data_IF_226509817214
#
_entry.id   IF_226509817214
#
_cell.length_a   1.000
_cell.length_b   1.000
_cell.length_c   1.000
_cell.angle_alpha   90.00
_cell.angle_beta   90.00
_cell.angle_gamma   90.00
#
_symmetry.space_group_name_H-M   'P 1'
#
loop_
_entity.id
_entity.type
_entity.pdbx_description
1 polymer ?
#
# COMPACT_ATOMS: atom_id res chain seq x y z
N UNK A 1 -17.24 25.79 4.75
CA UNK A 1 -17.81 24.39 5.14
C UNK A 1 -17.58 23.40 5.35
N UNK A 2 -17.48 22.46 6.40
CA UNK A 2 -16.62 21.74 7.19
C UNK A 2 -17.52 20.28 6.99
N UNK A 3 -16.89 19.26 5.87
CA UNK A 3 -17.47 18.61 5.89
C UNK A 3 -16.97 17.39 6.60
N UNK A 4 -17.70 17.07 7.75
CA UNK A 4 -17.34 15.92 8.98
C UNK A 4 -17.45 14.56 8.15
N UNK A 5 -16.85 13.72 7.30
CA UNK A 5 -16.70 12.70 7.15
C UNK A 5 -16.49 12.22 8.15
N UNK A 6 -17.18 11.17 8.42
CA UNK A 6 -16.90 9.87 9.50
C UNK A 6 -15.95 8.87 8.74
N UNK A 7 -14.57 8.80 8.88
CA UNK A 7 -13.84 8.46 8.22
C UNK A 7 -13.96 6.85 9.09
N UNK A 8 -14.53 5.83 8.66
CA UNK A 8 -14.96 4.71 8.97
C UNK A 8 -13.76 3.51 9.65
N UNK A 9 -13.14 3.17 10.08
CA UNK A 9 -12.03 2.29 10.39
C UNK A 9 -11.84 0.85 9.50
N UNK A 10 -11.78 1.24 8.35
CA UNK A 10 -11.31 0.05 7.53
C UNK A 10 -9.92 -0.40 7.40
N UNK A 11 -9.47 -0.80 6.84
CA UNK A 11 -7.86 -1.24 6.62
C UNK A 11 -7.86 -0.69 5.05
N UNK A 12 -6.90 0.00 5.03
CA UNK A 12 -6.31 0.77 3.59
C UNK A 12 -7.00 2.21 3.86
N UNK A 13 -7.08 2.91 4.89
CA UNK A 13 -7.22 4.23 5.33
C UNK A 13 -5.90 4.59 5.26
N UNK A 14 -5.59 6.26 4.65
CA UNK A 14 -4.43 6.99 5.06
C UNK A 14 -2.97 6.51 4.21
N UNK A 15 -3.31 5.54 2.91
CA UNK A 15 -2.79 4.78 2.11
C UNK A 15 -1.55 6.24 1.38
N UNK A 16 -0.18 6.00 1.14
CA UNK A 16 0.71 6.69 0.78
C UNK A 16 0.76 6.08 -0.60
N UNK A 17 0.69 7.23 -1.34
CA UNK A 17 0.92 7.15 -3.18
C UNK A 17 1.03 8.26 -3.63
N UNK A 18 1.75 8.26 -4.69
CA UNK A 18 2.36 9.50 -5.30
C UNK A 18 2.34 10.67 -4.25
N UNK A 19 2.69 10.72 -2.68
CA UNK A 19 3.04 11.81 -2.20
C UNK A 19 1.62 12.17 -1.52
N UNK A 20 0.86 11.74 -1.87
CA UNK A 20 -0.48 11.66 -0.86
C UNK A 20 -0.87 10.78 -0.03
N UNK A 21 -1.67 11.29 0.87
CA UNK A 21 -2.63 10.65 1.66
C UNK A 21 -3.77 9.94 1.28
N UNK A 22 -4.12 8.80 0.88
CA UNK A 22 -5.66 8.56 0.36
C UNK A 22 -6.53 7.74 1.65
N UNK A 23 -7.98 8.02 1.38
CA UNK A 23 -9.18 7.14 1.76
C UNK A 23 -10.20 7.15 1.37
N UNK A 24 -10.90 6.02 1.63
CA UNK A 24 -12.16 6.06 0.69
C UNK A 24 -12.98 6.70 1.59
N UNK A 25 -13.86 7.39 0.89
CA UNK A 25 -14.65 7.80 1.34
C UNK A 25 -16.02 7.06 1.80
N UNK A 26 -16.72 7.17 2.91
CA UNK A 26 -18.34 6.17 2.55
C UNK A 26 -19.17 7.13 2.03
N UNK A 27 -19.75 6.60 0.88
CA UNK A 27 -20.65 7.01 0.17
C UNK A 27 -21.98 5.74 0.06
N UNK A 28 -23.30 6.19 -0.55
CA UNK A 28 -23.93 5.75 -1.20
C UNK A 28 -23.66 4.36 -1.78
N UNK A 29 -24.26 3.19 -1.27
CA UNK A 29 -23.81 1.93 -2.16
C UNK A 29 -24.20 1.92 -3.85
N UNK A 30 -24.98 3.00 -4.14
CA UNK A 30 -25.31 3.58 -5.48
C UNK A 30 -24.66 4.42 -6.13
N UNK A 31 -24.08 4.96 -5.42
CA UNK A 31 -23.08 6.25 -6.46
C UNK A 31 -21.90 5.61 -6.48
N UNK A 32 -21.05 6.46 -6.85
CA UNK A 32 -19.73 6.30 -7.28
C UNK A 32 -18.50 6.38 -6.34
N UNK A 33 -17.55 5.21 -6.11
CA UNK A 33 -16.96 5.40 -4.94
C UNK A 33 -15.48 6.72 -5.29
N UNK A 34 -15.63 7.35 -3.71
CA UNK A 34 -15.36 9.04 -3.83
C UNK A 34 -13.85 8.16 -2.66
N UNK A 35 -12.46 8.67 -3.36
CA UNK A 35 -11.21 8.68 -2.98
C UNK A 35 -10.86 10.10 -2.31
N UNK A 36 -10.76 10.62 -0.97
CA UNK A 36 -10.22 11.72 -0.60
C UNK A 36 -8.66 11.54 -0.65
N UNK A 37 -8.12 12.67 -1.35
CA UNK A 37 -6.35 12.79 -1.52
C UNK A 37 -5.89 14.04 -0.83
N UNK A 38 -5.08 13.76 -0.14
CA UNK A 38 -4.77 14.89 0.53
C UNK A 38 -2.81 14.89 0.22
N UNK A 39 -2.60 16.20 -0.49
CA UNK A 39 -1.54 16.26 -1.11
C UNK A 39 -0.48 16.54 0.12
N UNK A 40 0.57 16.09 0.39
CA UNK A 40 1.69 16.25 1.65
C UNK A 40 2.29 16.96 1.35
N UNK A 41 2.57 17.97 -0.18
CA UNK A 41 3.89 18.98 -0.77
C UNK A 41 2.73 20.09 -0.63
N UNK A 42 1.49 19.83 -1.36
CA UNK A 42 0.79 21.75 -1.06
C UNK A 42 -0.20 21.70 0.11
N UNK A 43 -0.27 20.66 0.99
CA UNK A 43 -1.66 20.62 1.59
C UNK A 43 -2.87 20.92 1.61
N UNK A 44 -2.92 20.74 -0.03
CA UNK A 44 -4.31 20.27 -0.68
C UNK A 44 -5.28 19.29 -0.97
N UNK A 45 -6.10 19.41 -0.02
CA UNK A 45 -7.39 18.39 0.05
C UNK A 45 -8.17 18.17 -1.78
N UNK A 46 -8.02 17.34 -2.34
CA UNK A 46 -9.01 16.62 -3.17
C UNK A 46 -9.90 15.13 -3.22
N UNK A 47 -10.45 15.11 -4.32
CA UNK A 47 -11.84 14.39 -4.19
C UNK A 47 -11.44 13.30 -5.67
N UNK A 48 -10.99 12.38 -5.66
CA UNK A 48 -10.92 11.26 -6.41
C UNK A 48 -11.86 10.69 -6.85
N UNK A 49 -12.41 10.23 -8.59
CA UNK A 49 -13.41 8.98 -8.92
C UNK A 49 -12.79 7.98 -9.49
N UNK A 50 -13.53 6.65 -8.63
CA UNK A 50 -13.22 5.73 -8.65
C UNK A 50 -13.71 5.00 -10.31
N UNK A 51 -13.22 3.91 -10.69
CA UNK A 51 -14.12 3.56 -11.66
C UNK A 51 -15.50 3.22 -11.63
N UNK A 52 -16.37 3.54 -12.40
CA UNK A 52 -17.70 3.17 -12.83
C UNK A 52 -18.09 2.04 -12.88
N UNK A 53 -17.83 1.01 -13.28
CA UNK A 53 -17.24 -0.54 -13.55
C UNK A 53 -17.75 -1.03 -12.28
N UNK A 54 -17.36 -0.48 -11.12
CA UNK A 54 -17.25 -1.03 -10.00
C UNK A 54 -18.57 -0.44 -8.52
N UNK A 55 -19.20 -0.04 -9.47
CA UNK A 55 -20.90 0.07 -8.67
C UNK A 55 -21.01 -0.90 -7.54
N UNK A 56 -21.23 -0.81 -6.53
CA UNK A 56 -21.58 -2.19 -5.82
C UNK A 56 -20.52 -3.04 -5.00
N UNK A 57 -18.78 -2.57 -5.26
CA UNK A 57 -18.02 -3.26 -5.04
C UNK A 57 -17.42 -3.29 -3.56
N UNK A 58 -17.14 -4.15 -2.85
CA UNK A 58 -16.57 -3.51 -1.25
C UNK A 58 -14.87 -3.07 -1.94
N UNK A 59 -14.75 -1.80 -1.18
CA UNK A 59 -13.09 -1.68 -1.86
C UNK A 59 -12.45 -0.83 -0.76
N UNK A 60 -11.02 -2.03 -0.93
CA UNK A 60 -9.80 -1.49 -0.15
C UNK A 60 -9.33 -0.59 -0.66
N UNK A 61 -7.90 0.12 -0.43
CA UNK A 61 -6.92 0.82 -0.92
C UNK A 61 -5.71 -0.12 -0.34
N UNK A 62 -4.96 -0.26 -2.32
CA UNK A 62 -3.64 -0.15 -1.30
C UNK A 62 -2.56 0.77 -2.41
N UNK A 63 -1.28 -0.13 -1.83
CA UNK A 63 -0.05 1.00 -3.24
C UNK A 63 0.37 -0.63 -3.89
N UNK A 64 0.75 -0.14 -5.23
CA UNK A 64 2.00 -1.37 -5.46
C UNK A 64 2.63 -0.31 -6.54
N UNK A 65 4.04 -0.57 -6.31
CA UNK A 65 5.06 0.36 -7.30
C UNK A 65 4.87 1.74 -6.73
N UNK A 66 4.55 2.86 -5.95
CA UNK A 66 4.16 3.73 -5.98
C UNK A 66 2.81 3.98 -6.02
N UNK A 67 1.91 3.50 -6.94
CA UNK A 67 0.51 3.74 -7.39
C UNK A 67 -0.28 2.92 -6.53
N UNK A 68 -1.28 4.16 -6.26
CA UNK A 68 -2.53 3.46 -5.81
C UNK A 68 -3.45 2.61 -6.58
N UNK A 69 -3.83 2.07 -5.84
CA UNK A 69 -4.45 0.22 -5.90
C UNK A 69 -5.94 0.42 -4.92
N UNK A 70 -7.32 0.47 -6.17
CA UNK A 70 -8.56 -0.24 -5.46
C UNK A 70 -8.78 -1.63 -5.79
N UNK A 71 -8.91 -2.41 -4.50
CA UNK A 71 -8.88 -3.88 -4.13
C UNK A 71 -10.29 -3.60 -4.02
N UNK A 72 -10.86 -4.80 -4.68
CA UNK A 72 -12.48 -4.48 -5.37
C UNK A 72 -12.36 -6.14 -4.95
N UNK A 73 -14.12 -6.35 -4.25
CA UNK A 73 -14.64 -7.83 -4.13
C UNK A 73 -16.04 -7.28 -4.29
N UNK A 74 -15.90 -8.54 -4.95
CA UNK A 74 -17.66 -9.03 -5.04
C UNK A 74 -18.43 -8.86 -3.94
N UNK A 75 -19.63 -8.16 -3.90
CA UNK A 75 -20.25 -8.11 -2.39
C UNK A 75 -20.91 -9.48 -2.10
N UNK A 76 -21.34 -9.94 -2.95
CA UNK A 76 -22.08 -11.01 -2.83
C UNK A 76 -20.69 -12.25 -2.20
N UNK A 77 -20.14 -12.32 -2.79
CA UNK A 77 -19.19 -13.09 -2.62
C UNK A 77 -17.63 -13.43 -2.23
N UNK A 78 -17.52 -12.24 -1.34
CA UNK A 78 -16.51 -11.16 -0.51
C UNK A 78 -15.29 -12.38 0.21
N UNK A 79 -16.17 -13.64 0.59
CA UNK A 79 -15.22 -14.85 1.35
C UNK A 79 -14.41 -16.00 0.58
N UNK A 80 -15.30 -16.26 -0.64
CA UNK A 80 -15.13 -17.08 -1.66
C UNK A 80 -14.73 -17.00 -3.36
N UNK A 81 -15.05 -15.33 -3.27
CA UNK A 81 -14.72 -15.10 -4.89
C UNK A 81 -13.62 -15.00 -5.29
N UNK A 82 -13.41 -14.00 -6.07
CA UNK A 82 -11.96 -13.34 -6.32
C UNK A 82 -11.75 -11.83 -6.23
N UNK A 83 -10.55 -11.35 -6.17
CA UNK A 83 -10.38 -9.76 -6.00
C UNK A 83 -9.77 -9.67 -7.18
N UNK A 84 -10.27 -7.72 -7.78
CA UNK A 84 -10.09 -7.13 -8.79
C UNK A 84 -9.46 -6.32 -8.09
N UNK A 85 -7.87 -5.89 -9.03
CA UNK A 85 -7.08 -4.65 -8.36
C UNK A 85 -6.88 -4.28 -9.75
N UNK A 86 -7.22 -2.64 -8.81
CA UNK A 86 -7.20 -1.33 -9.91
C UNK A 86 -6.37 -0.88 -9.63
N UNK A 87 -5.85 -0.32 -10.95
CA UNK A 87 -4.27 0.65 -10.80
C UNK A 87 -4.96 1.74 -11.29
N UNK A 88 -4.63 3.34 -10.21
CA UNK A 88 -4.15 4.31 -11.15
C UNK A 88 -2.65 5.00 -10.92
N UNK A 89 -2.00 5.05 -12.32
CA UNK A 89 -0.95 5.03 -12.95
C UNK A 89 -0.36 6.55 -12.05
N UNK A 90 -1.05 7.56 -13.02
CA UNK A 90 -1.33 8.95 -12.62
C UNK A 90 -2.51 9.90 -12.26
N UNK A 91 -2.72 10.68 -11.40
CA UNK A 91 -3.54 11.49 -11.11
C UNK A 91 -4.10 12.56 -12.45
N UNK A 92 -5.36 12.40 -12.43
CA UNK A 92 -5.92 12.49 -13.63
C UNK A 92 -6.09 11.68 -15.15
N UNK A 93 -5.45 10.73 -14.87
CA UNK A 93 -5.63 9.33 -15.49
C UNK A 93 -7.04 8.88 -15.29
N UNK A 94 -6.92 7.57 -16.21
CA UNK A 94 -7.79 6.67 -16.01
C UNK A 94 -7.82 5.29 -15.34
N UNK A 95 -8.85 5.14 -14.02
CA UNK A 95 -8.53 3.46 -13.51
C UNK A 95 -8.30 2.57 -14.71
N UNK A 96 -7.39 1.77 -14.27
CA UNK A 96 -7.73 0.42 -15.18
C UNK A 96 -7.37 -0.82 -14.57
N UNK A 97 -7.71 -2.00 -14.94
CA UNK A 97 -7.89 -3.17 -14.23
C UNK A 97 -6.24 -3.67 -14.37
N UNK A 98 -5.65 -4.16 -13.41
CA UNK A 98 -4.52 -4.62 -13.38
C UNK A 98 -4.54 -6.10 -13.71
N UNK A 99 -5.00 -6.83 -12.74
CA UNK A 99 -5.49 -8.48 -12.59
C UNK A 99 -6.31 -8.47 -11.40
N UNK A 100 -6.92 -9.82 -11.94
CA UNK A 100 -8.00 -10.64 -11.21
C UNK A 100 -7.45 -11.41 -10.54
N UNK A 101 -7.27 -11.79 -9.10
CA UNK A 101 -6.64 -12.72 -8.28
C UNK A 101 -7.60 -13.37 -7.64
N UNK A 102 -7.68 -14.82 -7.62
CA UNK A 102 -9.02 -15.77 -7.34
C UNK A 102 -8.16 -16.55 -5.86
N UNK A 103 -9.00 -16.50 -5.25
CA UNK A 103 -8.71 -17.29 -3.68
C UNK A 103 -8.51 -18.51 -4.09
N UNK A 104 -6.92 -18.34 -3.15
CA UNK A 104 -6.16 -19.85 -2.81
C UNK A 104 -6.87 -20.74 -2.53
N UNK A 105 -6.80 -22.06 -2.47
CA UNK A 105 -7.24 -22.92 -1.88
C UNK A 105 -7.17 -22.99 -0.18
N UNK A 106 -5.94 -22.84 -0.07
CA UNK A 106 -5.25 -22.98 1.32
C UNK A 106 -5.55 -21.70 2.16
N UNK A 107 -6.56 -21.33 2.13
CA UNK A 107 -7.08 -19.49 2.92
C UNK A 107 -8.35 -20.03 2.60
N UNK A 108 -9.12 -20.13 3.85
CA UNK A 108 -10.59 -20.20 4.14
C UNK A 108 -11.26 -19.22 4.12
N UNK A 109 -10.80 -17.83 3.94
CA UNK A 109 -11.70 -16.56 3.69
C UNK A 109 -10.89 -15.35 3.34
N UNK A 110 -11.54 -14.66 1.93
CA UNK A 110 -10.57 -14.00 0.87
C UNK A 110 -11.29 -12.65 1.59
N UNK A 111 -11.26 -11.74 2.46
CA UNK A 111 -12.19 -10.62 3.08
C UNK A 111 -11.35 -9.72 2.78
N UNK A 112 -9.89 -9.94 2.81
CA UNK A 112 -9.22 -8.25 2.66
C UNK A 112 -7.67 -9.17 1.95
N UNK A 113 -7.06 -8.39 1.01
CA UNK A 113 -6.54 -8.57 -0.05
C UNK A 113 -5.52 -7.56 -0.29
N UNK A 114 -3.85 -7.39 0.12
CA UNK A 114 -3.40 -6.17 0.09
C UNK A 114 -1.96 -6.30 -1.27
N UNK A 115 -2.29 -6.05 -2.06
CA UNK A 115 -0.69 -6.05 -2.45
C UNK A 115 0.12 -5.46 -2.53
N UNK A 116 1.69 -5.81 -1.70
CA UNK A 116 2.46 -5.08 -1.32
C UNK A 116 3.85 -4.56 -2.44
N UNK A 117 4.06 -5.38 -2.87
CA UNK A 117 5.46 -5.34 -3.43
C UNK A 117 5.33 -6.33 -5.21
N UNK A 118 6.30 -5.88 -6.00
CA UNK A 118 6.65 -6.76 -7.27
C UNK A 118 7.85 -7.74 -6.51
N UNK A 119 8.27 -9.31 -7.05
CA UNK A 119 9.06 -9.30 -7.21
C UNK A 119 10.23 -8.73 -8.14
N UNK A 120 11.64 -9.13 -7.68
CA UNK A 120 12.41 -8.67 -8.32
C UNK A 120 12.81 -8.69 -9.83
N UNK A 121 12.00 -9.52 -10.35
CA UNK A 121 11.79 -9.90 -11.81
C UNK A 121 10.64 -9.32 -12.20
N UNK A 122 9.54 -8.67 -11.73
CA UNK A 122 7.84 -8.09 -11.61
C UNK A 122 7.26 -9.04 -11.66
N UNK A 123 7.91 -10.79 -11.74
CA UNK A 123 7.05 -12.17 -12.30
C UNK A 123 5.86 -12.17 -11.41
N UNK A 124 5.64 -12.00 -10.19
CA UNK A 124 5.03 -12.22 -8.96
C UNK A 124 4.76 -10.83 -8.23
N UNK A 125 3.61 -10.91 -7.64
CA UNK A 125 3.30 -10.15 -6.71
C UNK A 125 3.00 -10.25 -4.93
N UNK A 126 3.89 -10.06 -3.70
CA UNK A 126 3.48 -10.30 -2.98
C UNK A 126 2.07 -10.06 -2.42
N UNK A 127 0.83 -10.84 -1.81
CA UNK A 127 0.03 -9.92 -1.53
C UNK A 127 0.05 -10.66 0.27
N UNK A 128 -0.63 -9.65 0.75
CA UNK A 128 -1.01 -9.42 2.10
C UNK A 128 -2.49 -10.27 2.15
N UNK A 129 -3.12 -11.35 2.71
CA UNK A 129 -4.39 -11.84 2.96
C UNK A 129 -4.71 -11.87 4.44
N UNK A 130 -5.75 -11.41 4.42
CA UNK A 130 -6.25 -11.28 5.79
C UNK A 130 -5.85 -10.26 6.66
N UNK A 131 -5.51 -10.69 8.02
CA UNK A 131 -4.51 -9.95 9.01
C UNK A 131 -3.62 -10.82 9.24
N UNK A 132 -2.24 -11.32 8.57
CA UNK A 132 -1.28 -12.64 8.53
C UNK A 132 -0.62 -13.31 7.53
N UNK A 133 -1.12 -13.53 6.79
CA UNK A 133 -0.75 -14.73 5.36
C UNK A 133 0.13 -13.99 4.10
N UNK A 134 0.91 -14.02 4.07
CA UNK A 134 1.88 -13.43 3.51
C UNK A 134 1.60 -14.45 2.26
N UNK A 135 1.48 -14.50 0.96
CA UNK A 135 1.85 -15.38 -0.46
C UNK A 135 2.37 -14.56 -1.46
N UNK A 136 3.21 -15.12 -2.49
CA UNK A 136 3.43 -14.72 -3.34
C UNK A 136 2.47 -15.35 -4.75
N UNK A 137 2.23 -14.40 -5.42
CA UNK A 137 1.07 -14.35 -6.56
C UNK A 137 1.78 -14.24 -7.52
N UNK A 138 1.83 -15.32 -8.94
CA UNK A 138 2.76 -15.75 -10.10
C UNK A 138 1.42 -14.81 -10.77
N UNK A 139 2.20 -13.73 -11.69
CA UNK A 139 1.40 -13.23 -12.93
C UNK A 139 1.15 -13.89 -14.07
N UNK A 140 1.87 -14.52 -14.84
CA UNK A 140 2.19 -15.34 -15.77
C UNK A 140 0.61 -16.92 -14.99
N UNK A 141 1.25 -17.69 -14.13
CA UNK A 141 1.20 -19.30 -14.44
C UNK A 141 -0.62 -19.02 -13.35
N UNK A 142 -0.71 -17.85 -12.38
CA UNK A 142 -1.42 -17.29 -11.83
C UNK A 142 -1.66 -18.35 -10.44
N UNK A 143 -0.64 -18.58 -9.92
CA UNK A 143 -0.44 -19.94 -9.09
C UNK A 143 0.29 -18.86 -7.45
N UNK A 144 -0.37 -19.51 -6.16
CA UNK A 144 0.30 -19.17 -5.16
C UNK A 144 1.29 -19.70 -4.57
N UNK A 145 2.21 -18.88 -3.60
CA UNK A 145 3.29 -19.75 -2.92
C UNK A 145 3.44 -18.84 -1.53
N UNK A 146 3.22 -19.87 -0.52
CA UNK A 146 3.40 -18.89 0.87
C UNK A 146 4.64 -18.63 0.89
N UNK A 147 4.61 -17.41 1.44
CA UNK A 147 6.22 -16.92 2.18
C UNK A 147 6.21 -17.04 3.62
N UNK A 148 7.27 -18.21 3.71
CA UNK A 148 7.35 -18.20 4.66
C UNK A 148 8.81 -17.36 5.44
N UNK A 149 8.55 -16.77 6.49
CA UNK A 149 9.43 -15.82 7.35
C UNK A 149 10.12 -16.93 8.28
N UNK A 150 11.66 -17.93 8.44
CA UNK A 150 11.66 -18.06 9.65
C UNK A 150 12.10 -17.70 10.43
N UNK A 151 11.81 -18.37 12.00
CA UNK A 151 11.32 -17.48 13.15
C UNK A 151 10.01 -16.86 14.02
N UNK A 152 9.61 -16.72 12.80
CA UNK A 152 8.11 -16.08 12.77
C UNK A 152 7.03 -17.09 12.61
N UNK A 153 6.26 -17.59 14.13
CA UNK A 153 5.60 -18.31 14.10
C UNK A 153 4.01 -17.10 14.27
N UNK A 154 3.17 -17.49 13.87
CA UNK A 154 1.87 -16.87 13.75
C UNK A 154 1.72 -15.51 12.67
N UNK A 155 0.24 -14.90 12.43
CA UNK A 155 0.05 -13.84 11.86
C UNK A 155 0.94 -13.00 12.02
N UNK A 156 1.30 -12.16 10.38
CA UNK A 156 1.84 -11.20 10.50
C UNK A 156 1.36 -9.99 9.45
N UNK A 157 1.91 -8.67 10.62
CA UNK A 157 1.25 -7.66 9.65
C UNK A 157 2.08 -6.77 9.03
N UNK A 158 2.31 -6.32 7.50
CA UNK A 158 3.46 -5.83 6.46
C UNK A 158 3.17 -4.82 6.55
N UNK A 159 3.53 -3.27 6.42
CA UNK A 159 3.60 -2.57 6.09
C UNK A 159 4.77 -2.21 5.68
N UNK A 160 4.94 -1.29 4.33
CA UNK A 160 5.77 -0.50 3.46
C UNK A 160 6.49 0.64 4.15
N UNK A 161 7.20 0.52 4.13
CA UNK A 161 8.21 1.85 5.06
C UNK A 161 8.78 2.87 3.29
N UNK A 162 8.49 3.92 3.96
CA UNK A 162 9.05 4.63 2.84
C UNK A 162 10.24 5.56 3.46
N UNK A 163 11.54 5.97 3.22
CA UNK A 163 12.43 6.59 3.51
C UNK A 163 11.97 7.93 3.85
N UNK A 164 11.25 8.16 3.32
CA UNK A 164 11.17 10.43 3.95
C UNK A 164 9.56 10.45 3.20
N UNK A 165 9.13 10.86 4.43
CA UNK A 165 7.29 11.62 4.10
C UNK A 165 8.14 13.49 3.94
N UNK A 166 9.51 13.93 4.07
CA UNK A 166 9.58 14.85 3.71
C UNK A 166 9.92 14.80 1.78
N UNK A 167 9.36 16.13 1.41
CA UNK A 167 9.39 16.19 0.20
C UNK A 167 10.85 16.95 0.50
N UNK A 168 11.89 16.31 -1.17
CA UNK A 168 13.24 16.96 -0.71
C UNK A 168 13.93 15.99 -1.62
N UNK A 169 13.65 14.65 -1.56
CA UNK A 169 14.44 13.40 -2.24
C UNK A 169 13.60 13.70 -3.67
N UNK A 170 13.63 13.93 -4.20
CA UNK A 170 13.84 14.02 -5.90
C UNK A 170 14.70 12.43 -6.17
N UNK A 171 14.25 11.27 -6.18
CA UNK A 171 15.00 10.00 -6.34
C UNK A 171 15.28 10.56 -7.61
N UNK A 172 16.68 10.97 -8.15
CA UNK A 172 17.56 10.98 -9.15
C UNK A 172 17.61 9.11 -9.07
N UNK A 173 17.50 9.06 -10.49
CA UNK A 173 17.69 7.59 -10.44
C UNK A 173 19.08 7.15 -10.65
N UNK A 174 20.05 7.37 -9.64
CA UNK A 174 21.12 7.15 -9.24
C UNK A 174 21.40 5.72 -8.43
N UNK A 175 21.80 4.74 -9.13
CA UNK A 175 22.10 3.22 -8.44
C UNK A 175 23.30 3.85 -7.56
N UNK A 176 22.69 3.05 -6.23
CA UNK A 176 23.58 2.84 -5.45
C UNK A 176 25.00 2.57 -5.60
N UNK A 177 26.01 3.19 -5.51
CA UNK A 177 27.44 2.84 -5.74
C UNK A 177 27.62 1.40 -4.25
N UNK A 178 27.95 0.42 -5.37
CA UNK A 178 28.15 -1.20 -4.43
C UNK A 178 29.56 -0.48 -3.44
N UNK A 179 29.43 -0.45 -2.05
CA UNK A 179 30.77 -0.72 -1.39
C UNK A 179 31.39 -1.83 -1.19
N UNK A 180 32.06 -1.57 -2.35
CA UNK A 180 33.65 -2.61 -2.27
C UNK A 180 34.47 -2.70 -0.64
N UNK A 181 33.82 -3.78 -0.08
CA UNK A 181 34.46 -3.90 1.42
C UNK A 181 36.01 -3.65 1.29
N UNK A 182 37.01 -2.45 2.15
CA UNK A 182 38.17 -2.53 2.27
C UNK A 182 38.43 -3.32 3.60
N UNK A 183 38.78 -3.89 4.22
CA UNK A 183 39.40 -3.97 5.07
C UNK A 183 40.95 -3.90 5.32
N UNK A 184 40.90 -2.69 6.42
CA UNK A 184 41.89 -2.36 7.07
C UNK A 184 41.83 -1.27 8.30
N UNK A 185 42.02 -1.98 9.67
CA UNK A 185 43.05 -1.07 10.42
C UNK A 185 42.09 -0.47 11.77
N UNK A 186 42.31 -0.56 13.22
CA UNK A 186 42.66 -0.06 14.02
C UNK A 186 42.81 1.56 14.27
N UNK A 187 41.55 2.14 14.46
CA UNK A 187 42.04 3.81 15.37
C UNK A 187 41.14 4.34 15.99
N UNK A 188 41.77 4.35 16.65
CA UNK A 188 40.34 5.17 18.36
C UNK A 188 40.29 6.72 18.06
N UNK A 189 39.30 6.77 18.96
CA UNK A 189 39.06 8.34 19.32
C UNK A 189 38.51 10.08 18.57
N UNK A 190 36.91 9.66 18.78
CA UNK A 190 36.72 11.34 19.46
C UNK A 190 35.60 11.83 19.31
N UNK A 191 34.24 12.10 20.35
CA UNK A 191 33.36 12.57 20.32
C UNK A 191 32.99 13.86 18.75
N UNK A 192 31.82 14.10 19.22
CA UNK A 192 31.20 15.22 18.25
C UNK A 192 29.65 15.37 18.00
N UNK A 193 28.70 15.96 18.19
CA UNK A 193 27.29 16.25 17.83
C UNK A 193 26.30 15.26 17.97
N UNK A 194 25.31 15.12 18.72
CA UNK A 194 23.96 14.76 19.28
C UNK A 194 23.51 15.84 18.60
N UNK A 195 22.48 14.95 17.84
CA UNK A 195 21.46 15.69 16.74
C UNK A 195 19.69 15.46 17.89
N UNK A 196 19.40 16.61 18.70
CA UNK A 196 18.36 16.33 19.47
C UNK A 196 17.12 16.84 18.54
N UNK A 197 16.05 16.19 18.25
CA UNK A 197 14.91 16.85 18.35
C UNK A 197 14.63 17.36 19.16
N UNK A 198 14.46 18.67 18.75
CA UNK A 198 13.02 19.49 19.30
C UNK A 198 11.52 19.25 19.42
N UNK A 199 11.21 18.37 19.77
CA UNK A 199 9.57 18.61 20.85
C UNK A 199 8.57 18.64 20.24
N UNK A 200 7.88 17.33 20.13
CA UNK A 200 6.22 17.86 20.39
C UNK A 200 5.98 17.35 21.62
N UNK A 201 5.09 19.03 22.27
CA UNK A 201 4.69 18.27 23.87
C UNK A 201 3.00 17.77 23.75
N UNK A 202 3.00 16.64 23.78
CA UNK A 202 1.55 16.68 24.24
C UNK A 202 0.92 17.24 25.97
N UNK A 203 -0.31 18.07 25.72
CA UNK A 203 -0.98 18.73 26.92
C UNK A 203 -2.18 17.38 27.23
N UNK A 204 -1.81 16.68 28.07
CA UNK A 204 -3.18 15.96 28.81
C UNK A 204 -4.21 16.97 29.88
#
# INVERSE_FOLDING_TARGET
>A
MFFYYHVLYRRGNGVLASNSLHWVLPGNPLALTKIMRFDLATDDLSVLSGPLELCHEVMNLGVLDGCLCLICHDYHNIRNGHVDVWILREYGGSWSKFITVPKPETVVSFKFVRPLIYSKDRSKILLEINSGKLMWFDLVDKSFETLEIKGCKGPRNAEILVSSLVLGCKSVSGRAPEKRMLQKGNKSCLRGGGFLSKGFKLKF
#
